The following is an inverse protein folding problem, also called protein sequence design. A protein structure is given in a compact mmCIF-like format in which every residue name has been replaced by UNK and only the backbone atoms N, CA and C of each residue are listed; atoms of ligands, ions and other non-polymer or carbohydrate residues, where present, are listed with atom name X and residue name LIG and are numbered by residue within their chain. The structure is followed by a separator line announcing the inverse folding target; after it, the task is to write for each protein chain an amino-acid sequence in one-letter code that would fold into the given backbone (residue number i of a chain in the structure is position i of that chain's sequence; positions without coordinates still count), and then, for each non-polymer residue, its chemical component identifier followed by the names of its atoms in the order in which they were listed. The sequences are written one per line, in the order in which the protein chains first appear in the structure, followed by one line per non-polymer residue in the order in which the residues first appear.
data_IF_771844215174
#
_entry.id   IF_771844215174
#
_cell.length_a   1.000
_cell.length_b   1.000
_cell.length_c   1.000
_cell.angle_alpha   90.00
_cell.angle_beta   90.00
_cell.angle_gamma   90.00
#
_symmetry.space_group_name_H-M   'P 1'
#
loop_
_entity.id
_entity.type
_entity.pdbx_description
1 polymer ?
#
# COMPACT_ATOMS: atom_id res chain seq x y z
N UNK A 1 -23.14 8.99 -2.91
CA UNK A 1 -22.68 7.70 -1.68
C UNK A 1 -23.44 6.00 -2.12
N UNK A 2 -24.64 5.94 -2.23
CA UNK A 2 -25.33 4.64 -2.57
C UNK A 2 -24.28 4.11 -3.29
N UNK A 3 -23.99 4.45 -4.90
CA UNK A 3 -22.71 3.33 -5.35
C UNK A 3 -21.36 3.59 -4.68
N UNK A 4 -21.34 3.98 -3.93
CA UNK A 4 -19.92 3.47 -3.22
C UNK A 4 -20.23 2.90 -2.19
N UNK A 5 -21.21 3.02 -1.59
CA UNK A 5 -21.48 1.86 -0.25
C UNK A 5 -21.98 0.25 -1.21
N UNK A 6 -22.48 0.22 -2.21
CA UNK A 6 -22.22 -0.88 -3.01
C UNK A 6 -21.02 -1.39 -3.49
N UNK A 7 -20.18 -0.49 -3.72
CA UNK A 7 -18.96 -0.79 -3.76
C UNK A 7 -17.88 -1.97 -2.83
N UNK A 8 -18.08 -0.65 -1.77
CA UNK A 8 -17.82 -0.98 -0.10
C UNK A 8 -18.13 -2.49 0.12
N UNK A 9 -19.62 -2.69 -0.48
CA UNK A 9 -19.79 -4.17 0.27
C UNK A 9 -19.78 -5.58 -0.77
N UNK A 10 -18.95 -4.93 -1.81
CA UNK A 10 -18.40 -5.99 -3.13
C UNK A 10 -17.09 -6.47 -2.17
N UNK A 11 -16.04 -5.22 -1.89
CA UNK A 11 -14.98 -5.88 -1.14
C UNK A 11 -14.95 -6.36 0.15
N UNK A 12 -15.44 -5.76 0.71
CA UNK A 12 -16.10 -6.82 2.19
C UNK A 12 -16.49 -8.08 1.96
N UNK A 13 -17.40 -8.30 0.83
CA UNK A 13 -17.95 -10.00 0.38
C UNK A 13 -16.46 -10.51 -0.34
N UNK A 14 -15.76 -10.01 -0.57
CA UNK A 14 -14.78 -10.71 -1.15
C UNK A 14 -13.39 -10.74 0.07
N UNK A 15 -13.03 -10.07 0.51
CA UNK A 15 -12.36 -9.92 1.74
C UNK A 15 -12.83 -11.49 2.48
N UNK A 16 -14.06 -11.48 3.42
CA UNK A 16 -14.69 -12.71 3.56
C UNK A 16 -14.58 -13.90 2.99
N UNK A 17 -14.34 -13.97 1.74
CA UNK A 17 -14.37 -14.91 1.20
C UNK A 17 -12.59 -15.59 0.82
N UNK A 18 -11.85 -14.61 0.70
CA UNK A 18 -10.11 -14.95 0.72
C UNK A 18 -10.25 -15.17 2.42
N UNK A 19 -10.62 -14.60 3.59
CA UNK A 19 -10.49 -15.58 4.89
C UNK A 19 -11.05 -16.71 4.92
N UNK A 20 -12.26 -17.06 4.37
CA UNK A 20 -12.59 -18.44 4.29
C UNK A 20 -11.64 -19.29 3.47
N UNK A 21 -10.90 -19.28 2.25
CA UNK A 21 -9.85 -19.56 1.52
C UNK A 21 -8.97 -20.17 2.21
N UNK A 22 -8.42 -18.67 3.49
CA UNK A 22 -7.25 -19.14 4.04
C UNK A 22 -7.62 -19.77 5.49
N UNK A 23 -8.44 -20.09 5.86
CA UNK A 23 -8.90 -20.95 6.99
C UNK A 23 -8.59 -20.49 8.09
N UNK A 24 -7.43 -21.22 9.16
CA UNK A 24 -7.52 -21.06 10.55
C UNK A 24 -5.96 -19.98 10.26
N UNK A 25 -5.58 -20.06 9.20
CA UNK A 25 -4.48 -19.41 9.10
C UNK A 25 -4.82 -17.85 8.60
N UNK A 26 -5.49 -17.37 9.03
CA UNK A 26 -6.74 -15.95 8.56
C UNK A 26 -6.98 -15.49 9.88
N UNK A 27 -6.93 -14.11 10.10
CA UNK A 27 -7.80 -13.62 10.90
C UNK A 27 -7.83 -12.00 10.59
N UNK A 28 -9.39 -11.95 11.15
CA UNK A 28 -9.73 -9.94 10.26
C UNK A 28 -10.08 -9.18 11.51
N UNK A 29 -9.87 -7.86 11.73
CA UNK A 29 -10.01 -7.16 12.89
C UNK A 29 -10.00 -6.10 12.84
N UNK A 30 -11.09 -5.54 13.20
CA UNK A 30 -11.53 -3.94 13.04
C UNK A 30 -10.29 -3.26 13.61
N UNK A 31 -9.81 -2.30 13.30
CA UNK A 31 -8.48 -1.70 13.67
C UNK A 31 -8.93 -0.26 13.85
N UNK A 32 -10.18 0.26 13.22
CA UNK A 32 -10.79 1.68 13.57
C UNK A 32 -11.72 1.84 12.69
N UNK A 33 -12.33 3.18 12.57
CA UNK A 33 -12.97 3.72 11.98
C UNK A 33 -12.33 5.20 11.18
N UNK A 34 -13.24 5.42 10.02
CA UNK A 34 -13.04 6.73 8.74
C UNK A 34 -13.23 7.53 9.66
N UNK A 35 -12.77 8.97 8.87
CA UNK A 35 -13.54 10.26 9.49
C UNK A 35 -15.61 10.25 9.86
N UNK A 36 -15.86 10.93 10.56
CA UNK A 36 -17.46 11.42 10.19
C UNK A 36 -17.25 12.11 9.03
N UNK A 37 -18.70 11.05 8.22
CA UNK A 37 -19.28 12.17 6.99
C UNK A 37 -19.79 13.05 7.28
N UNK A 38 -20.79 14.32 6.57
CA UNK A 38 -21.20 15.20 6.58
C UNK A 38 -22.77 14.55 7.03
N UNK A 39 -23.48 13.40 6.66
CA UNK A 39 -24.53 12.73 6.90
C UNK A 39 -24.27 11.93 8.13
N UNK A 40 -23.27 12.02 8.93
CA UNK A 40 -22.99 11.11 10.24
C UNK A 40 -22.14 9.76 9.97
N UNK A 41 -22.03 8.96 8.83
CA UNK A 41 -21.79 7.76 9.25
C UNK A 41 -20.16 7.51 8.84
N UNK A 42 -19.76 6.66 9.51
CA UNK A 42 -18.34 6.06 9.71
C UNK A 42 -18.25 4.75 9.41
N UNK A 43 -17.04 4.42 8.66
CA UNK A 43 -16.91 3.46 8.02
C UNK A 43 -15.60 2.14 8.74
N UNK A 44 -15.74 1.37 9.38
CA UNK A 44 -15.04 0.31 9.71
C UNK A 44 -13.49 0.39 8.96
N UNK A 45 -12.30 0.61 9.61
CA UNK A 45 -11.33 -0.24 8.86
C UNK A 45 -11.00 -1.32 9.69
N UNK A 46 -10.69 -2.41 8.54
CA UNK A 46 -10.47 -3.59 9.28
C UNK A 46 -8.71 -3.99 8.21
N UNK A 47 -8.20 -4.77 9.55
CA UNK A 47 -6.98 -5.44 9.07
C UNK A 47 -6.87 -6.59 9.12
N UNK A 48 -5.97 -7.56 8.11
CA UNK A 48 -6.10 -9.41 8.12
C UNK A 48 -4.69 -9.51 8.06
N UNK A 49 -5.00 -10.72 9.17
CA UNK A 49 -3.43 -11.12 9.22
C UNK A 49 -3.30 -12.46 8.78
N UNK A 50 -2.39 -13.09 8.24
CA UNK A 50 -2.54 -14.02 7.16
C UNK A 50 -1.09 -15.24 7.29
N UNK A 51 -1.35 -16.15 7.90
CA UNK A 51 -0.36 -17.08 7.90
C UNK A 51 0.05 -17.75 9.80
N UNK A 52 0.74 -18.25 10.08
CA UNK A 52 0.82 -19.13 11.43
C UNK A 52 0.91 -17.42 12.41
N UNK A 53 0.86 -17.81 13.86
CA UNK A 53 1.81 -16.84 15.09
C UNK A 53 2.88 -16.41 15.01
N UNK A 54 3.81 -17.69 14.50
CA UNK A 54 5.01 -17.44 14.66
C UNK A 54 5.41 -16.57 13.48
N UNK A 55 5.03 -16.81 12.38
CA UNK A 55 5.48 -16.13 10.89
C UNK A 55 5.08 -14.94 11.22
N UNK A 56 3.87 -15.00 11.71
CA UNK A 56 3.33 -12.95 11.42
C UNK A 56 4.10 -12.47 12.56
N UNK A 57 4.76 -12.98 14.02
CA UNK A 57 5.27 -11.96 14.71
C UNK A 57 7.06 -12.12 14.45
N UNK A 58 7.71 -12.95 13.69
CA UNK A 58 9.17 -13.11 13.55
C UNK A 58 9.21 -12.73 12.12
N UNK A 59 8.24 -12.58 11.04
CA UNK A 59 8.66 -12.27 9.39
C UNK A 59 7.73 -11.90 9.18
N UNK A 60 7.00 -10.65 9.48
CA UNK A 60 5.58 -9.66 8.83
C UNK A 60 5.94 -8.87 7.43
N UNK A 61 5.39 -9.37 6.56
CA UNK A 61 5.16 -8.23 5.31
C UNK A 61 4.17 -7.61 5.71
N UNK A 62 4.01 -6.64 5.07
CA UNK A 62 2.88 -5.34 5.29
C UNK A 62 2.43 -5.53 3.75
N UNK A 63 0.97 -5.01 3.52
CA UNK A 63 0.57 -4.72 2.04
C UNK A 63 -0.70 -3.89 2.52
N UNK A 64 -0.96 -2.48 2.31
CA UNK A 64 -1.66 -1.60 2.37
C UNK A 64 -2.01 -1.24 1.09
N UNK A 65 -3.56 -1.05 0.90
CA UNK A 65 -4.52 -0.50 -0.18
C UNK A 65 -5.27 0.32 -0.19
N UNK A 66 -6.16 1.32 -0.99
CA UNK A 66 -7.00 2.46 -0.72
C UNK A 66 -6.75 3.50 0.33
N UNK A 67 -5.71 3.83 0.28
CA UNK A 67 -5.14 5.09 0.98
C UNK A 67 -6.02 6.07 0.23
N UNK A 68 -6.16 6.38 -0.94
CA UNK A 68 -6.85 7.15 -1.88
C UNK A 68 -8.07 6.20 -2.43
N UNK A 69 -9.32 7.15 -1.48
CA UNK A 69 -10.85 6.44 -1.95
C UNK A 69 -11.17 6.06 -3.90
N UNK A 70 -10.37 6.74 -4.54
CA UNK A 70 -10.93 6.76 -5.89
C UNK A 70 -10.31 5.64 -6.78
N UNK A 71 -8.92 4.91 -5.99
CA UNK A 71 -7.62 4.40 -7.05
C UNK A 71 -8.36 3.33 -6.10
N UNK A 72 -9.25 2.93 -7.13
CA UNK A 72 -9.77 1.05 -6.44
C UNK A 72 -8.63 0.16 -7.05
N UNK A 73 -8.21 0.21 -8.50
CA UNK A 73 -7.12 -0.71 -9.07
C UNK A 73 -6.20 -1.08 -7.87
N UNK A 74 -5.51 -0.32 -7.07
CA UNK A 74 -4.52 -1.09 -6.21
C UNK A 74 -5.60 -2.27 -4.84
N UNK A 75 -7.03 -1.90 -4.68
CA UNK A 75 -7.84 -2.46 -3.93
C UNK A 75 -8.13 -3.42 -4.72
N UNK A 76 -8.50 -3.80 -5.67
CA UNK A 76 -8.90 -4.88 -6.75
C UNK A 76 -7.58 -5.72 -6.92
N UNK A 77 -6.03 -5.19 -7.08
CA UNK A 77 -5.16 -5.66 -7.61
C UNK A 77 -4.53 -6.66 -6.10
N UNK A 78 -4.89 -6.24 -4.88
CA UNK A 78 -4.64 -6.61 -3.99
C UNK A 78 -5.58 -7.63 -3.13
N UNK A 79 -6.63 -7.75 -3.64
CA UNK A 79 -8.07 -8.55 -3.24
C UNK A 79 -7.87 -9.94 -4.26
N UNK A 80 -7.09 -9.47 -5.53
CA UNK A 80 -6.85 -10.72 -6.54
C UNK A 80 -5.73 -11.21 -5.89
N UNK A 81 -4.50 -10.87 -5.90
CA UNK A 81 -3.02 -11.21 -5.42
C UNK A 81 -3.25 -12.24 -3.54
N UNK A 82 -4.22 -11.56 -2.94
CA UNK A 82 -4.59 -12.71 -1.96
C UNK A 82 -4.87 -14.06 -2.34
N UNK A 83 -6.25 -13.91 -3.05
CA UNK A 83 -7.15 -14.82 -3.55
C UNK A 83 -5.91 -15.90 -4.41
N UNK A 84 -5.20 -15.35 -5.00
CA UNK A 84 -4.09 -16.09 -5.69
C UNK A 84 -3.16 -16.49 -5.32
N UNK A 85 -2.35 -16.13 -3.58
CA UNK A 85 -1.91 -16.65 -3.20
C UNK A 85 -2.04 -17.88 -2.42
N UNK A 86 -3.32 -17.85 -1.77
CA UNK A 86 -4.17 -18.73 -0.78
C UNK A 86 -4.99 -19.82 -1.58
N UNK A 87 -5.31 -19.97 -2.84
CA UNK A 87 -5.76 -20.78 -3.30
C UNK A 87 -5.23 -22.35 -3.63
N UNK A 88 -5.12 -23.45 -2.63
CA UNK A 88 -3.76 -24.31 -3.16
C UNK A 88 -3.70 -24.82 -4.28
N UNK A 89 -4.57 -24.92 -5.46
CA UNK A 89 -4.53 -25.14 -7.15
C UNK A 89 -3.80 -23.60 -7.88
N UNK A 90 -3.68 -22.48 -7.33
CA UNK A 90 -2.77 -21.92 -7.76
C UNK A 90 -1.51 -21.90 -8.03
N UNK A 91 -1.55 -21.29 -9.25
CA UNK A 91 0.43 -21.11 -9.86
C UNK A 91 0.94 -20.47 -8.70
N UNK A 92 0.34 -19.63 -7.97
CA UNK A 92 1.54 -18.77 -7.03
C UNK A 92 0.81 -19.47 -5.27
N UNK A 93 0.73 -20.38 -5.49
CA UNK A 93 -0.38 -20.36 -3.82
C UNK A 93 1.88 -20.28 -3.05
N UNK A 94 1.19 -20.02 -1.72
CA UNK A 94 2.32 -19.59 -0.85
C UNK A 94 2.16 -20.04 0.62
N UNK A 95 2.78 -21.56 0.41
CA UNK A 95 2.56 -22.52 1.66
C UNK A 95 3.94 -22.26 2.44
N UNK A 96 4.25 -21.49 2.51
CA UNK A 96 5.29 -20.49 3.31
C UNK A 96 4.52 -20.01 4.58
N UNK A 97 3.36 -19.04 4.06
CA UNK A 97 2.22 -19.31 4.94
C UNK A 97 1.56 -19.79 6.08
N UNK A 98 1.95 -20.81 5.76
CA UNK A 98 1.03 -22.53 6.39
C UNK A 98 2.36 -22.99 7.40
N UNK A 99 3.65 -22.60 7.26
CA UNK A 99 4.95 -23.57 7.40
C UNK A 99 5.84 -22.46 8.75
N UNK A 100 5.41 -21.23 9.05
CA UNK A 100 5.95 -20.24 10.41
C UNK A 100 6.93 -20.05 9.44
N UNK A 101 7.24 -19.20 8.40
CA UNK A 101 8.23 -18.86 7.07
C UNK A 101 8.01 -17.33 7.05
N UNK A 102 6.45 -16.95 7.08
CA UNK A 102 6.40 -15.93 7.21
C UNK A 102 4.93 -15.66 7.11
N UNK A 103 4.50 -14.44 7.79
CA UNK A 103 3.54 -13.58 7.68
C UNK A 103 2.74 -12.47 7.25
N UNK A 104 1.91 -12.34 6.68
CA UNK A 104 1.52 -11.35 6.09
C UNK A 104 0.41 -10.32 6.81
N UNK A 105 0.39 -9.29 6.74
CA UNK A 105 -0.43 -7.97 7.02
C UNK A 105 -1.16 -7.55 6.53
N UNK A 106 -2.13 -7.51 6.14
CA UNK A 106 -3.34 -6.49 5.25
C UNK A 106 -3.94 -5.67 5.59
N UNK A 107 -3.81 -4.37 5.15
CA UNK A 107 -4.47 -3.26 5.66
C UNK A 107 -5.19 -3.15 3.99
N UNK A 108 -6.60 -3.68 3.28
CA UNK A 108 -6.98 -3.95 2.54
C UNK A 108 -7.92 -2.50 1.93
N UNK A 109 -8.35 -1.65 2.99
CA UNK A 109 -8.83 -0.20 2.35
C UNK A 109 -8.39 0.53 3.97
N UNK A 110 -7.56 1.83 3.44
CA UNK A 110 -7.40 2.45 4.36
C UNK A 110 -8.33 3.46 4.55
N UNK A 111 -8.76 3.64 3.69
CA UNK A 111 -10.00 5.08 3.49
C UNK A 111 -11.50 4.59 3.15
N UNK A 112 -11.66 3.87 3.79
CA UNK A 112 -13.13 3.22 3.29
C UNK A 112 -14.51 4.55 2.71
N UNK A 113 -14.18 5.55 4.10
CA UNK A 113 -15.19 6.88 3.61
C UNK A 113 -14.40 7.41 2.16
N UNK A 114 -13.57 7.81 1.93
CA UNK A 114 -13.10 7.91 0.32
C UNK A 114 -13.96 7.06 -0.71
N UNK A 115 -13.97 5.65 -0.01
CA UNK A 115 -14.21 5.10 -1.47
C UNK A 115 -16.08 5.20 -1.04
N UNK A 116 -16.54 5.15 -0.04
CA UNK A 116 -18.43 5.58 0.07
C UNK A 116 -18.63 6.66 -0.70
N UNK A 117 -17.23 8.00 -0.17
CA UNK A 117 -18.14 9.12 -1.41
C UNK A 117 -17.52 9.18 -2.50
N UNK A 118 -16.26 8.28 -2.68
CA UNK A 118 -15.87 8.43 -4.27
C UNK A 118 -15.12 9.51 -4.47
N UNK A 119 -13.98 9.85 -3.66
CA UNK A 119 -13.28 10.66 -3.65
C UNK A 119 -11.78 10.39 -3.30
N UNK A 120 -10.45 11.06 -4.02
CA UNK A 120 -9.31 10.48 -3.49
C UNK A 120 -8.92 10.78 -1.35
N UNK A 121 -9.44 11.85 -1.71
CA UNK A 121 -8.91 12.21 0.23
C UNK A 121 -10.36 11.61 1.00
N UNK A 122 -9.77 11.22 2.28
CA UNK A 122 -11.22 11.47 3.54
C UNK A 122 -12.32 11.85 3.19
N UNK A 123 -13.17 11.45 4.42
CA UNK A 123 -14.18 12.42 4.23
C UNK A 123 -14.50 13.62 5.04
N UNK A 124 -13.19 14.18 5.40
CA UNK A 124 -12.95 15.72 5.53
C UNK A 124 -12.27 16.33 4.63
N UNK A 125 -12.07 15.81 3.36
CA UNK A 125 -11.57 16.32 2.71
C UNK A 125 -9.77 16.28 2.31
N UNK A 126 -9.39 15.38 3.56
CA UNK A 126 -7.64 15.22 3.66
C UNK A 126 -7.33 14.24 2.67
N UNK A 127 -5.97 14.78 2.37
CA UNK A 127 -5.40 13.59 1.27
C UNK A 127 -5.00 12.94 2.48
N UNK A 128 -4.71 11.34 2.54
CA UNK A 128 -4.12 11.08 3.51
C UNK A 128 -2.19 10.88 3.48
N UNK A 129 -2.06 10.74 2.25
CA UNK A 129 -0.61 10.95 1.80
C UNK A 129 -0.21 12.53 1.56
N UNK A 130 -0.82 12.91 2.68
CA UNK A 130 -0.20 14.43 2.91
C UNK A 130 -0.88 14.89 4.12
N UNK A 131 -1.09 13.90 5.28
CA UNK A 131 -1.08 13.99 6.55
C UNK A 131 -0.32 13.53 7.42
N UNK A 132 1.06 13.34 7.37
CA UNK A 132 1.85 13.12 8.05
C UNK A 132 2.37 14.22 9.17
N UNK A 133 2.06 15.39 8.45
CA UNK A 133 2.90 16.46 8.69
C UNK A 133 4.56 17.45 8.61
N UNK A 134 4.86 15.74 7.83
CA UNK A 134 6.07 16.54 7.07
C UNK A 134 6.06 17.51 6.08
N UNK A 135 7.34 18.47 5.93
CA UNK A 135 7.47 19.51 5.20
C UNK A 135 8.02 19.02 4.02
N UNK A 136 7.90 19.24 2.70
CA UNK A 136 9.18 19.35 1.82
C UNK A 136 9.90 20.25 1.78
N UNK A 137 11.06 19.78 1.20
CA UNK A 137 11.88 21.09 0.56
C UNK A 137 11.75 21.78 -0.86
N UNK A 138 11.34 21.30 -1.66
CA UNK A 138 11.00 21.53 -3.10
C UNK A 138 9.51 21.24 -3.92
N UNK A 139 8.42 20.86 -2.53
CA UNK A 139 7.04 20.54 -3.37
C UNK A 139 6.82 21.07 -4.38
N UNK A 140 5.57 20.44 -5.51
CA UNK A 140 4.97 21.40 -6.70
C UNK A 140 4.37 22.11 -5.97
N UNK A 141 3.90 23.86 -6.48
CA UNK A 141 2.73 24.20 -5.77
C UNK A 141 1.73 23.39 -6.31
N UNK A 142 0.83 23.69 -4.61
CA UNK A 142 -0.28 22.99 -4.30
C UNK A 142 -0.17 21.48 -4.64
N UNK A 143 0.06 20.82 -5.88
CA UNK A 143 0.66 18.94 -6.22
C UNK A 143 0.68 18.39 -4.99
N UNK A 144 2.35 19.32 -4.24
CA UNK A 144 2.93 18.28 -3.17
C UNK A 144 2.17 18.79 -1.58
N UNK A 145 1.06 18.86 -1.96
CA UNK A 145 0.23 19.42 -0.64
C UNK A 145 -0.22 20.78 -0.30
N UNK A 146 -1.82 21.09 -0.09
CA UNK A 146 -1.84 22.42 0.55
C UNK A 146 -2.77 22.56 1.93
N UNK A 147 -2.72 23.69 2.28
CA UNK A 147 -3.49 23.99 3.30
C UNK A 147 -5.05 25.13 3.10
N UNK A 148 -4.77 25.37 1.96
CA UNK A 148 -5.86 26.18 1.65
C UNK A 148 -7.21 26.06 2.06
N UNK A 149 -7.40 24.99 1.45
CA UNK A 149 -8.54 24.46 1.35
C UNK A 149 -9.25 22.57 1.63
N UNK A 150 -9.82 22.46 2.22
CA UNK A 150 -10.75 20.96 2.11
C UNK A 150 -11.29 20.51 0.63
N UNK A 151 -11.36 21.77 -0.03
CA UNK A 151 -11.94 21.66 -1.12
C UNK A 151 -11.23 21.50 -2.75
N UNK A 152 -10.28 22.01 -2.18
CA UNK A 152 -9.33 21.45 -3.17
C UNK A 152 -8.54 19.99 -2.84
N UNK A 153 -7.99 19.73 -4.11
CA UNK A 153 -6.76 18.67 -4.02
C UNK A 153 -5.77 18.67 -3.04
N UNK A 154 -5.05 17.43 -2.65
CA UNK A 154 -4.18 17.37 -1.80
C UNK A 154 -4.42 18.28 -1.03
N UNK A 155 -4.93 18.51 -0.10
CA UNK A 155 -5.35 19.33 1.69
C UNK A 155 -4.95 18.60 2.50
N UNK A 156 -3.99 18.64 3.12
CA UNK A 156 -3.12 18.26 4.05
C UNK A 156 -3.55 17.85 5.19
N UNK A 157 -5.04 18.73 5.75
CA UNK A 157 -5.88 18.79 7.19
C UNK A 157 -4.46 19.44 8.07
N UNK A 158 -5.62 19.95 8.81
CA UNK A 158 -4.90 20.43 10.22
C UNK A 158 -4.53 19.75 11.53
N UNK A 159 -4.38 18.29 11.19
CA UNK A 159 -3.95 17.71 12.13
C UNK A 159 -4.06 16.11 11.61
N UNK A 160 -3.72 14.99 12.55
CA UNK A 160 -3.42 13.55 11.81
C UNK A 160 -4.76 13.09 11.82
N UNK A 161 -5.22 12.23 10.80
CA UNK A 161 -6.75 11.81 10.15
C UNK A 161 -6.80 10.49 11.33
N UNK A 162 -7.97 10.11 11.34
CA UNK A 162 -8.18 9.00 12.17
C UNK A 162 -7.69 7.58 11.57
N UNK A 163 -7.82 7.77 9.85
CA UNK A 163 -6.92 6.70 8.99
C UNK A 163 -5.63 6.61 9.27
N UNK A 164 -5.07 7.57 9.48
CA UNK A 164 -3.25 7.52 9.22
C UNK A 164 -3.13 7.43 10.86
N UNK A 165 -4.04 7.75 11.92
CA UNK A 165 -3.78 7.33 13.45
C UNK A 165 -4.12 5.30 13.26
N UNK A 166 -5.11 5.14 12.76
CA UNK A 166 -5.04 3.86 12.41
C UNK A 166 -3.77 2.55 12.05
N UNK A 167 -3.31 3.53 10.81
CA UNK A 167 -2.20 2.79 9.92
C UNK A 167 -1.38 2.57 10.81
N UNK A 168 -0.86 4.08 11.33
CA UNK A 168 0.34 4.12 12.44
C UNK A 168 0.42 3.22 13.57
N UNK A 169 -0.35 3.06 13.93
CA UNK A 169 -1.05 2.16 15.03
C UNK A 169 -0.54 0.75 14.76
N UNK A 170 -1.25 0.24 13.45
CA UNK A 170 -1.43 -1.37 12.74
C UNK A 170 0.33 -1.48 12.92
N UNK A 171 1.23 -0.37 11.99
CA UNK A 171 2.45 -0.83 11.79
C UNK A 171 3.07 -0.69 13.24
N UNK A 172 2.77 -0.10 13.96
CA UNK A 172 3.84 -0.08 15.28
C UNK A 172 3.49 -1.03 15.88
N UNK A 173 2.12 -1.27 16.08
CA UNK A 173 2.03 -3.10 16.63
C UNK A 173 2.40 -4.37 16.16
N UNK A 174 2.94 -4.06 14.44
CA UNK A 174 3.10 -5.42 13.92
C UNK A 174 4.24 -5.26 13.46
N UNK A 175 5.08 -3.96 13.62
CA UNK A 175 6.60 -4.44 12.81
C UNK A 175 7.54 -3.51 13.81
N UNK A 176 7.66 -2.96 14.96
CA UNK A 176 8.65 -2.19 15.77
C UNK A 176 8.96 -3.13 16.12
N UNK A 177 8.94 -3.92 16.91
CA UNK A 177 9.25 -4.70 17.90
C UNK A 177 9.94 -6.23 17.45
N UNK A 178 9.90 -6.32 16.20
CA UNK A 178 10.88 -7.23 14.99
C UNK A 178 11.99 -7.51 15.33
N UNK A 179 12.54 -8.55 15.38
CA UNK A 179 14.20 -8.28 15.53
C UNK A 179 14.88 -9.45 14.27
N UNK A 180 15.36 -9.04 14.36
CA UNK A 180 16.60 -10.21 13.28
C UNK A 180 16.09 -10.18 11.69
N UNK A 181 15.20 -8.89 11.18
CA UNK A 181 14.13 -9.17 9.93
C UNK A 181 14.39 -8.17 9.36
N UNK A 182 13.92 -8.43 7.82
CA UNK A 182 13.63 -7.43 6.71
C UNK A 182 12.30 -7.29 7.11
N UNK A 183 11.70 -6.26 6.78
CA UNK A 183 9.98 -5.47 7.14
C UNK A 183 9.55 -4.87 6.24
N UNK A 184 9.11 -5.48 4.74
CA UNK A 184 9.17 -4.90 3.94
C UNK A 184 6.97 -4.52 3.73
N UNK A 185 6.83 -3.82 3.95
CA UNK A 185 5.36 -3.07 3.52
C UNK A 185 5.58 -2.26 2.25
N UNK A 186 4.20 -2.72 1.15
CA UNK A 186 3.75 -2.11 0.11
C UNK A 186 2.63 -1.03 0.24
N UNK A 187 2.72 0.11 -0.13
CA UNK A 187 1.26 0.66 -0.43
C UNK A 187 0.94 0.62 -2.07
N UNK A 188 -0.09 -0.12 -2.00
CA UNK A 188 -0.58 -0.44 -3.69
C UNK A 188 -1.52 0.92 -3.90
N UNK A 189 -1.14 2.01 -4.35
CA UNK A 189 -1.62 3.43 -5.45
C UNK A 189 -1.99 3.09 -6.87
N UNK A 190 -2.57 3.72 -7.32
CA UNK A 190 -2.58 3.80 -8.73
C UNK A 190 -3.54 5.35 -9.50
N UNK A 191 -3.41 5.44 -10.52
CA UNK A 191 -3.65 6.63 -11.28
C UNK A 191 -2.54 7.66 -11.23
N UNK A 192 -1.49 7.01 -11.60
CA UNK A 192 -0.53 8.29 -12.45
C UNK A 192 0.54 7.71 -13.17
N UNK A 193 0.73 8.60 -14.03
CA UNK A 193 1.15 7.77 -15.01
C UNK A 193 1.18 7.21 -16.07
N UNK A 194 1.97 6.49 -17.05
CA UNK A 194 1.64 5.50 -18.08
C UNK A 194 2.49 3.71 -17.51
N UNK A 195 3.53 4.13 -16.60
CA UNK A 195 4.56 3.41 -16.17
C UNK A 195 4.37 3.27 -14.57
N UNK A 196 4.16 1.61 -14.23
CA UNK A 196 4.40 1.43 -13.40
C UNK A 196 5.26 1.63 -12.00
N UNK A 197 5.43 2.30 -11.20
CA UNK A 197 6.54 2.81 -10.22
C UNK A 197 6.71 1.85 -8.83
N UNK A 198 8.20 1.49 -8.82
CA UNK A 198 8.24 1.06 -7.18
C UNK A 198 9.00 1.94 -6.69
N UNK A 199 8.34 3.10 -5.88
CA UNK A 199 8.89 3.86 -5.33
C UNK A 199 9.01 3.67 -3.58
N UNK A 200 10.41 4.31 -3.12
CA UNK A 200 10.74 3.93 -1.56
C UNK A 200 11.31 5.67 -1.19
N UNK A 201 11.48 5.76 0.36
CA UNK A 201 11.47 6.84 0.77
C UNK A 201 12.93 7.59 0.39
N UNK A 202 12.97 8.85 0.00
CA UNK A 202 12.30 9.94 0.91
C UNK A 202 11.03 10.44 -0.32
N UNK A 203 9.29 10.94 0.43
CA UNK A 203 8.83 11.96 -0.82
C UNK A 203 9.20 13.10 -0.47
N UNK A 204 9.49 13.88 0.93
CA UNK A 204 9.47 15.16 1.14
C UNK A 204 10.84 15.99 0.27
N UNK A 205 11.74 15.20 0.15
CA UNK A 205 13.12 15.41 0.13
C UNK A 205 14.18 15.08 -1.42
N UNK A 206 14.95 15.47 -1.82
CA UNK A 206 15.89 14.67 -2.89
C UNK A 206 17.00 13.79 -2.38
N UNK A 207 17.13 14.49 -0.78
CA UNK A 207 18.53 13.26 -0.04
C UNK A 207 17.96 12.09 0.11
N UNK A 208 18.95 11.36 -0.34
CA UNK A 208 18.66 9.96 0.23
C UNK A 208 18.48 9.69 0.88
N UNK A 209 17.56 8.41 1.46
CA UNK A 209 17.39 7.91 2.49
C UNK A 209 18.36 6.89 3.23
N UNK A 210 19.02 6.89 4.59
CA UNK A 210 20.04 6.25 5.10
C UNK A 210 19.84 4.42 4.73
N UNK A 211 18.72 4.00 4.00
CA UNK A 211 18.72 2.34 3.47
C UNK A 211 18.75 2.36 2.00
N UNK A 212 19.06 3.50 1.76
CA UNK A 212 18.89 3.65 0.19
C UNK A 212 19.57 2.39 -0.78
N UNK A 213 20.77 2.21 -0.17
CA UNK A 213 21.74 1.07 -1.02
C UNK A 213 21.01 -0.28 -0.45
N UNK A 214 20.43 -0.34 0.49
CA UNK A 214 19.32 -1.86 0.62
C UNK A 214 17.84 -1.84 -0.47
N UNK A 215 17.34 -0.69 -0.30
CA UNK A 215 16.39 -0.42 -1.72
C UNK A 215 16.76 -0.61 -3.27
N UNK A 216 17.91 -0.17 -3.70
CA UNK A 216 18.92 -0.83 -4.58
C UNK A 216 19.28 -2.17 -4.84
N UNK A 217 19.19 -3.15 -3.46
CA UNK A 217 20.16 -3.99 -3.75
C UNK A 217 18.24 -4.95 -3.86
N UNK A 218 17.58 -3.98 -3.15
CA UNK A 218 16.08 -4.83 -3.58
C UNK A 218 15.52 -4.58 -5.02
N UNK A 219 15.79 -3.42 -5.50
CA UNK A 219 15.68 -3.16 -7.14
C UNK A 219 15.97 -4.49 -7.79
N UNK A 220 17.38 -4.81 -7.89
CA UNK A 220 18.41 -5.43 -8.39
C UNK A 220 17.48 -6.50 -7.96
N UNK A 221 17.58 -7.06 -7.02
CA UNK A 221 17.01 -8.62 -6.90
C UNK A 221 15.26 -8.56 -7.76
N UNK A 222 14.88 -7.92 -7.40
CA UNK A 222 13.14 -7.77 -7.97
C UNK A 222 13.11 -7.59 -9.26
N UNK A 223 14.11 -6.68 -9.83
CA UNK A 223 14.34 -6.12 -11.49
C UNK A 223 14.80 -7.59 -12.35
N UNK A 224 16.49 -7.73 -11.29
CA UNK A 224 16.94 -8.75 -12.79
C UNK A 224 16.97 -10.29 -11.85
N UNK A 225 16.72 -10.62 -11.07
CA UNK A 225 16.61 -12.01 -10.44
C UNK A 225 14.72 -12.76 -10.46
N UNK A 226 14.27 -11.72 -10.07
CA UNK A 226 12.92 -12.14 -10.22
C UNK A 226 12.02 -11.68 -11.16
N UNK A 227 12.99 -11.23 -12.33
CA UNK A 227 12.36 -10.69 -14.07
C UNK A 227 11.15 -9.74 -13.86
N UNK A 228 10.87 -8.69 -12.69
CA UNK A 228 10.17 -7.42 -12.94
C UNK A 228 10.39 -6.29 -13.28
N UNK A 229 11.24 -6.53 -14.75
CA UNK A 229 11.70 -5.41 -15.56
C UNK A 229 10.91 -4.35 -15.73
N UNK A 230 9.65 -4.57 -16.09
CA UNK A 230 8.46 -3.65 -16.51
C UNK A 230 8.10 -2.39 -14.92
N UNK A 231 8.89 -2.26 -14.33
CA UNK A 231 8.59 -1.38 -12.90
C UNK A 231 9.72 -1.16 -13.01
N UNK A 232 9.57 1.00 -13.07
CA UNK A 232 10.77 1.62 -12.60
C UNK A 232 10.88 1.53 -11.35
N UNK A 233 11.59 1.66 -10.56
CA UNK A 233 12.37 1.70 -9.19
C UNK A 233 13.56 3.00 -8.92
N UNK A 234 12.89 3.33 -7.33
CA UNK A 234 13.53 5.07 -6.60
C UNK A 234 13.31 5.40 -6.19
N UNK A 235 13.82 6.62 -5.55
CA UNK A 235 13.02 7.34 -4.31
C UNK A 235 12.01 8.11 -5.15
N UNK A 236 11.19 8.23 -4.96
CA UNK A 236 9.24 9.11 -5.17
C UNK A 236 9.87 10.25 -5.58
N UNK A 237 10.72 11.08 -4.41
CA UNK A 237 11.22 12.67 -4.71
C UNK A 237 11.84 12.36 -6.27
N UNK A 238 12.20 11.19 -6.85
CA UNK A 238 13.17 11.66 -8.22
C UNK A 238 11.65 12.12 -9.49
N UNK A 239 10.41 11.29 -8.91
CA UNK A 239 9.45 12.10 -9.56
C UNK A 239 9.18 13.49 -9.08
N UNK A 240 8.48 13.69 -8.33
CA UNK A 240 8.17 15.03 -7.54
C UNK A 240 8.08 15.04 -5.78
N UNK A 241 8.26 15.44 -5.35
CA UNK A 241 8.08 15.57 -3.98
C UNK A 241 7.13 16.17 -3.13
N UNK A 242 6.71 16.09 -1.99
CA UNK A 242 5.63 15.90 -1.60
C UNK A 242 5.26 15.99 0.05
N UNK A 243 4.71 17.07 0.58
CA UNK A 243 4.44 17.28 1.93
C UNK A 243 3.68 15.99 2.75
N UNK A 244 3.65 15.77 3.71
CA UNK A 244 3.61 14.48 4.75
C UNK A 244 2.49 13.61 4.52
N UNK A 245 3.56 13.11 3.45
CA UNK A 245 3.84 11.41 2.99
C UNK A 245 3.76 10.29 4.37
N UNK A 246 2.88 9.26 4.67
CA UNK A 246 2.86 8.77 5.60
C UNK A 246 3.79 7.71 5.89
N UNK A 247 4.73 7.26 4.73
CA UNK A 247 5.31 6.14 4.81
C UNK A 247 6.70 6.85 5.07
N UNK A 248 7.39 8.25 4.73
CA UNK A 248 7.79 8.54 5.14
C UNK A 248 8.12 9.06 6.41
N UNK A 249 7.37 9.21 7.12
CA UNK A 249 6.98 9.27 8.39
C UNK A 249 7.39 8.10 9.37
N UNK A 250 6.57 7.33 8.36
CA UNK A 250 6.36 6.00 9.37
C UNK A 250 8.17 5.09 9.83
N UNK A 251 8.97 5.46 8.38
CA UNK A 251 10.17 5.01 8.23
C UNK A 251 11.03 5.52 9.54
N UNK A 252 10.87 7.05 9.38
CA UNK A 252 11.59 8.10 10.34
C UNK A 252 11.56 7.52 11.75
N UNK A 253 10.12 7.33 12.27
CA UNK A 253 9.78 6.86 13.29
C UNK A 253 10.50 5.85 13.80
N UNK A 254 10.43 4.56 13.10
CA UNK A 254 10.67 3.29 13.00
C UNK A 254 12.27 3.37 13.23
N UNK A 255 12.89 4.19 12.72
CA UNK A 255 15.02 4.44 13.03
C UNK A 255 14.87 5.40 13.99
N UNK A 256 13.85 6.21 14.26
CA UNK A 256 14.22 7.03 15.79
C UNK A 256 13.84 5.85 17.10
N UNK A 257 12.90 5.16 17.18
CA UNK A 257 12.71 4.45 18.10
C UNK A 257 13.95 3.22 18.48
N UNK A 258 14.47 2.85 17.31
CA UNK A 258 15.87 2.18 17.86
C UNK A 258 16.62 2.48 17.64
N UNK A 259 17.04 4.32 17.66
CA UNK A 259 18.71 5.04 17.77
C UNK A 259 19.09 4.62 18.61
N UNK A 260 18.57 3.94 19.71
CA UNK A 260 19.53 4.03 20.90
C UNK A 260 19.60 2.31 21.21
N UNK A 261 19.10 1.42 20.69
CA UNK A 261 19.21 -0.21 20.58
C UNK A 261 20.31 -0.69 20.24
N UNK A 262 21.26 -1.12 21.55
CA UNK A 262 22.09 -2.09 20.97
C UNK A 262 22.10 -3.22 20.36
N UNK A 263 22.58 -3.09 19.10
CA UNK A 263 22.29 -4.20 17.79
C UNK A 263 21.54 -4.81 17.40
N UNK A 264 20.44 -3.56 17.00
CA UNK A 264 19.65 -3.39 16.17
C UNK A 264 20.14 -3.29 14.83
N UNK A 265 19.61 -4.67 14.20
CA UNK A 265 19.58 -4.64 12.71
C UNK A 265 18.18 -5.00 11.99
N UNK A 266 17.37 -4.48 12.39
CA UNK A 266 15.95 -4.83 11.50
C UNK A 266 15.72 -3.76 11.20
N UNK A 267 15.07 -4.11 9.57
CA UNK A 267 15.26 -2.89 8.63
C UNK A 267 13.30 -2.47 8.18
N UNK A 268 13.06 -1.91 8.37
CA UNK A 268 11.50 -1.26 8.24
C UNK A 268 11.90 -0.23 6.78
N UNK A 269 11.01 -1.54 5.61
CA UNK A 269 11.32 -0.94 4.22
C UNK A 269 10.19 -0.86 3.78
N UNK A 270 9.43 0.38 3.94
CA UNK A 270 8.16 0.95 2.87
C UNK A 270 8.28 1.16 1.35
N UNK A 271 7.97 0.91 0.80
CA UNK A 271 8.13 0.58 -0.89
C UNK A 271 6.21 1.25 -0.83
N UNK A 272 6.18 1.89 -2.51
CA UNK A 272 5.32 2.09 -3.17
C UNK A 272 4.92 1.80 -4.41
N UNK A 273 4.23 1.09 -5.00
CA UNK A 273 3.42 0.69 -6.15
C UNK A 273 2.57 1.52 -6.86
N UNK A 274 3.02 2.37 -6.99
CA UNK A 274 2.26 3.13 -8.04
C UNK A 274 1.74 2.51 -9.44
N UNK A 275 0.39 2.35 -9.92
CA UNK A 275 0.14 1.48 -10.92
C UNK A 275 0.05 2.49 -11.98
N UNK A 276 0.91 2.70 -13.13
CA UNK A 276 0.19 3.20 -14.28
C UNK A 276 -0.89 3.13 -15.24
N UNK A 277 -1.86 4.07 -15.42
CA UNK A 277 -3.28 3.91 -15.54
C UNK A 277 -3.67 4.75 -16.87
N UNK A 278 -2.83 5.74 -17.23
CA UNK A 278 -2.55 6.34 -18.47
C UNK A 278 -2.75 6.20 -19.54
N UNK A 279 -2.35 4.72 -19.87
CA UNK A 279 -2.02 3.52 -21.38
C UNK A 279 -3.73 4.00 -21.50
N UNK A 280 -4.38 3.28 -20.63
CA UNK A 280 -5.97 3.79 -21.24
C UNK A 280 -6.13 4.29 -21.22
N UNK A 281 -6.10 5.18 -21.45
CA UNK A 281 -6.89 6.91 -21.36
C UNK A 281 -6.13 7.24 -22.95
N UNK A 282 -4.92 6.96 -23.26
CA UNK A 282 -4.02 7.08 -24.78
C UNK A 282 -5.25 6.68 -25.36
N UNK A 283 -5.19 5.43 -25.49
CA UNK A 283 -6.40 4.13 -26.44
C UNK A 283 -7.21 4.33 -26.47
N UNK A 284 -8.03 5.14 -25.39
CA UNK A 284 -9.29 5.20 -25.50
C UNK A 284 -10.05 6.40 -24.85
N UNK A 285 -9.66 7.80 -25.35
CA UNK A 285 -10.10 8.80 -25.22
C UNK A 285 -11.81 9.23 -23.87
N UNK A 286 -12.42 8.13 -25.26
CA UNK A 286 -14.11 8.47 -24.66
C UNK A 286 -14.51 7.60 -23.24
N UNK A 287 -13.59 6.83 -22.90
CA UNK A 287 -13.75 6.33 -21.53
C UNK A 287 -14.02 7.09 -20.29
N UNK A 288 -13.32 8.26 -20.57
CA UNK A 288 -13.66 9.37 -19.72
C UNK A 288 -15.01 9.99 -19.27
N UNK A 289 -16.03 9.48 -20.35
CA UNK A 289 -17.19 9.78 -20.65
C UNK A 289 -18.48 8.76 -20.05
N UNK A 290 -17.96 6.99 -19.88
CA UNK A 290 -18.82 6.06 -19.65
C UNK A 290 -18.96 6.00 -18.53
N UNK A 291 -20.30 6.27 -17.78
CA UNK A 291 -20.73 5.41 -16.74
C UNK A 291 -20.20 4.44 -16.08
N UNK A 292 -19.95 3.42 -16.96
CA UNK A 292 -19.50 2.18 -16.70
C UNK A 292 -18.08 2.30 -16.73
N UNK A 293 -17.20 2.27 -15.42
CA UNK A 293 -15.64 1.90 -15.20
C UNK A 293 -14.68 1.89 -16.34
N UNK A 294 -13.98 2.28 -15.45
CA UNK A 294 -12.74 3.17 -16.26
C UNK A 294 -11.67 1.77 -16.36
N UNK A 295 -12.07 0.52 -15.87
CA UNK A 295 -11.57 -0.73 -15.88
C UNK A 295 -12.46 -1.57 -16.96
N UNK A 296 -12.12 -1.88 -18.18
CA UNK A 296 -12.39 -2.60 -18.81
C UNK A 296 -11.09 -2.86 -20.12
N UNK A 297 -9.80 -3.36 -19.56
CA UNK A 297 -8.20 -3.02 -20.36
C UNK A 297 -9.27 -4.26 -21.66
N UNK A 298 -9.06 -4.28 -22.89
CA UNK A 298 -9.29 -5.61 -23.52
C UNK A 298 -8.63 -6.73 -23.22
N UNK A 299 -9.80 -7.84 -23.98
CA UNK A 299 -9.76 -8.92 -22.81
C UNK A 299 -8.28 -9.85 -23.20
N UNK A 300 -7.97 -9.39 -24.00
CA UNK A 300 -6.53 -9.45 -24.44
C UNK A 300 -5.13 -9.34 -23.54
N UNK A 301 -4.96 -8.16 -23.09
CA UNK A 301 -3.97 -7.87 -21.85
C UNK A 301 -4.60 -7.66 -20.52
N UNK A 302 -5.77 -8.27 -20.43
CA UNK A 302 -6.07 -8.68 -18.97
C UNK A 302 -5.06 -9.46 -18.05
N UNK A 303 -5.31 -10.40 -18.56
CA UNK A 303 -4.42 -11.46 -18.23
C UNK A 303 -3.17 -11.57 -18.01
N UNK A 304 -2.05 -10.92 -18.29
CA UNK A 304 -0.47 -10.41 -18.68
C UNK A 304 -0.68 -9.43 -17.53
N UNK A 305 -1.42 -8.61 -17.65
CA UNK A 305 -1.38 -7.38 -16.60
C UNK A 305 -1.30 -7.90 -14.80
N UNK A 306 -2.54 -8.92 -14.61
CA UNK A 306 -3.05 -9.48 -14.07
C UNK A 306 -2.02 -10.00 -13.28
N UNK A 307 -1.17 -11.07 -13.79
CA UNK A 307 -0.21 -12.01 -13.87
C UNK A 307 1.27 -11.19 -13.94
N UNK A 308 1.85 -9.98 -14.28
CA UNK A 308 2.29 -9.19 -13.96
C UNK A 308 2.44 -8.75 -12.41
N UNK A 309 1.62 -7.97 -11.81
CA UNK A 309 1.56 -7.71 -10.76
C UNK A 309 1.12 -8.70 -9.43
N UNK A 310 0.63 -10.39 -10.30
CA UNK A 310 0.39 -11.18 -9.48
C UNK A 310 1.58 -12.07 -8.59
N UNK A 311 2.66 -12.07 -10.03
CA UNK A 311 4.10 -12.30 -9.93
C UNK A 311 4.56 -11.25 -8.64
N UNK A 312 4.84 -10.45 -9.47
CA UNK A 312 5.33 -9.00 -8.37
C UNK A 312 5.34 -9.30 -7.16
N UNK A 313 3.67 -9.29 -6.46
CA UNK A 313 3.55 -9.32 -5.35
C UNK A 313 4.09 -10.75 -4.35
N UNK A 314 4.01 -12.01 -5.22
CA UNK A 314 4.48 -12.79 -4.46
C UNK A 314 5.80 -12.84 -4.41
N UNK A 315 6.93 -12.22 -4.92
CA UNK A 315 8.25 -12.18 -5.10
C UNK A 315 8.62 -10.84 -4.15
N UNK A 316 7.52 -9.92 -4.12
CA UNK A 316 7.83 -8.92 -2.99
C UNK A 316 7.45 -9.28 -1.70
N UNK A 317 6.31 -10.42 -1.28
CA UNK A 317 5.77 -11.34 0.11
C UNK A 317 7.38 -11.88 0.25
N UNK A 318 7.84 -12.44 -0.38
CA UNK A 318 9.08 -13.04 -0.23
C UNK A 318 10.29 -12.48 0.28
N UNK A 319 10.50 -11.46 0.26
CA UNK A 319 11.30 -10.42 0.59
C UNK A 319 11.48 -11.03 2.45
N UNK A 320 10.13 -10.68 2.76
CA UNK A 320 9.89 -11.10 4.23
C UNK A 320 11.00 -12.70 4.37
N UNK A 321 11.06 -13.23 3.36
CA UNK A 321 12.22 -14.26 4.20
C UNK A 321 13.77 -13.76 4.40
N UNK A 322 14.41 -12.83 3.45
CA UNK A 322 15.54 -12.84 3.80
C UNK A 322 16.08 -12.09 4.49
N UNK A 323 17.24 -11.88 4.94
CA UNK A 323 17.46 -11.37 6.41
C UNK A 323 18.42 -10.07 5.64
N UNK A 324 18.72 -8.69 6.90
CA UNK A 324 19.31 -7.96 6.62
C UNK A 324 20.81 -8.42 5.70
N UNK A 325 21.66 -8.72 6.13
CA UNK A 325 23.00 -9.66 5.37
C UNK A 325 22.82 -9.85 3.91
N UNK A 326 21.76 -10.90 3.64
CA UNK A 326 21.10 -11.78 2.22
C UNK A 326 21.23 -10.18 1.22
N UNK A 327 21.15 -9.13 1.45
CA UNK A 327 20.77 -7.69 0.93
C UNK A 327 22.19 -6.61 0.52
N UNK A 328 22.94 -7.49 0.81
CA UNK A 328 24.32 -6.45 0.98
C UNK A 328 25.30 -6.61 -0.12
#
# INVERSE_FOLDING_TARGET
MLRGLKRLNRYDKKILRILKLGGKFTSFSQIGFSRKTSAGFRFPIHALKIGTEKGIKEHPVGIVAGVHGLETIGILILLDFLEYILHPDSTGYLPELKKDKLGIIVLPILNPGGVALKQRSNPAGVDLMRNSGIEAVKPIPFFGGQKISKRLPYFRGNGLEPESRALIRLVHESFFEVKDAILPILDLHSGFGTIDNVWWPYAYTKYSCPDTSLYQNIEKHLKHHCGHIHFQYGPQSETYTTHGDLWDKLYDQYRNYHKNSLNWNSKLLPLTLEVGTWSDLREDPSKLFRKRGIFNPASFNKIETIGRYRGFLRDFVRLGLMKPKDLK
#
